data_IF_322727513665
#
_entry.id   IF_322727513665
#
_cell.length_a   1.000
_cell.length_b   1.000
_cell.length_c   1.000
_cell.angle_alpha   90.00
_cell.angle_beta   90.00
_cell.angle_gamma   90.00
#
_symmetry.space_group_name_H-M   'P 1'
#
loop_
_entity.id
_entity.type
_entity.pdbx_description
1 polymer ?
#
# COMPACT_ATOMS: atom_id res chain seq x y z
N UNK A 1 35.76 -24.53 -6.31
CA UNK A 1 36.23 -23.34 -6.29
C UNK A 1 36.08 -22.04 -5.09
N UNK A 2 37.42 -21.65 -5.10
CA UNK A 2 37.70 -20.61 -4.10
C UNK A 2 36.78 -19.15 -4.13
N UNK A 3 35.70 -18.67 -2.81
CA UNK A 3 35.59 -17.92 -2.54
C UNK A 3 36.75 -16.40 -1.38
N UNK A 4 37.07 -15.65 -2.68
CA UNK A 4 37.82 -14.60 -2.46
C UNK A 4 37.38 -13.09 -1.83
N UNK A 5 37.17 -13.24 0.02
CA UNK A 5 36.64 -11.72 -0.10
C UNK A 5 37.73 -10.98 -0.15
N UNK A 6 37.30 -9.30 -0.34
CA UNK A 6 38.07 -8.26 -0.74
C UNK A 6 37.71 -7.55 0.48
N UNK A 7 38.56 -6.97 1.26
CA UNK A 7 38.27 -6.18 2.20
C UNK A 7 38.86 -5.07 2.18
N UNK A 8 37.92 -3.87 2.06
CA UNK A 8 38.02 -2.18 1.39
C UNK A 8 38.21 -1.54 3.00
N UNK A 9 39.32 -1.27 3.01
CA UNK A 9 39.78 -0.51 4.41
C UNK A 9 39.17 0.87 3.59
N UNK A 10 38.69 2.07 4.61
CA UNK A 10 38.66 3.22 4.74
C UNK A 10 39.46 4.07 5.75
N UNK A 11 39.98 4.86 4.64
CA UNK A 11 41.29 5.75 5.60
C UNK A 11 40.42 6.86 6.31
N UNK A 12 40.36 6.86 7.11
CA UNK A 12 39.69 8.26 8.32
C UNK A 12 40.83 9.77 8.36
N UNK A 13 40.48 10.14 7.00
CA UNK A 13 41.28 11.58 7.28
C UNK A 13 40.69 12.79 7.75
N UNK A 14 41.27 12.62 9.53
CA UNK A 14 41.01 13.47 10.72
C UNK A 14 41.82 14.89 9.65
N UNK A 15 40.64 16.33 9.48
CA UNK A 15 40.96 17.67 8.98
C UNK A 15 41.54 17.86 10.44
N UNK A 16 42.78 18.66 10.77
CA UNK A 16 42.57 19.31 12.04
C UNK A 16 42.69 21.15 11.46
N UNK A 17 41.44 21.53 12.61
CA UNK A 17 41.20 23.06 12.53
C UNK A 17 42.15 23.92 12.86
N UNK A 18 43.04 24.64 12.52
CA UNK A 18 43.86 25.63 12.92
C UNK A 18 42.81 26.64 13.87
N UNK A 19 44.20 26.84 15.39
CA UNK A 19 43.76 27.92 16.37
C UNK A 19 43.02 29.15 16.02
N UNK A 20 42.11 29.94 16.68
CA UNK A 20 41.78 31.23 16.25
C UNK A 20 42.35 32.12 17.25
N UNK A 21 43.13 32.96 17.01
CA UNK A 21 43.72 34.06 17.85
C UNK A 21 42.83 34.93 18.54
N UNK A 22 43.30 34.97 19.66
CA UNK A 22 42.33 36.06 21.01
C UNK A 22 42.69 37.21 20.46
N UNK A 23 41.88 37.95 21.05
CA UNK A 23 41.86 39.19 20.42
C UNK A 23 42.44 40.09 21.57
N UNK A 24 43.78 41.08 21.12
CA UNK A 24 44.27 41.56 22.12
C UNK A 24 43.67 42.61 22.92
N UNK A 25 43.58 43.58 23.88
CA UNK A 25 43.07 44.57 24.61
C UNK A 25 43.47 45.95 23.96
N UNK A 26 42.79 46.84 23.25
CA UNK A 26 42.89 48.34 22.87
C UNK A 26 43.05 49.03 24.42
N UNK A 27 44.45 49.77 24.35
CA UNK A 27 44.92 50.72 25.54
C UNK A 27 43.60 52.18 25.06
N UNK A 28 43.19 52.49 25.70
CA UNK A 28 42.31 53.84 26.33
C UNK A 28 43.27 54.66 26.87
N UNK A 29 43.47 55.71 25.96
CA UNK A 29 44.18 57.13 27.09
C UNK A 29 43.58 57.94 27.55
N UNK A 30 44.22 57.77 28.74
CA UNK A 30 43.69 59.31 30.23
C UNK A 30 44.63 60.47 29.42
N UNK A 31 43.86 61.82 29.38
CA UNK A 31 45.01 62.70 29.03
C UNK A 31 45.06 63.41 31.18
N UNK A 32 46.45 63.38 31.30
CA UNK A 32 46.58 64.01 32.45
C UNK A 32 47.04 65.22 32.48
N UNK A 33 46.21 66.06 33.19
CA UNK A 33 46.67 67.92 33.49
C UNK A 33 45.91 67.83 34.78
N UNK A 34 46.21 69.04 35.78
CA UNK A 34 47.65 69.42 35.50
C UNK A 34 47.57 70.17 36.99
N UNK A 35 48.97 70.12 37.65
CA UNK A 35 49.32 70.68 39.01
C UNK A 35 48.79 72.36 39.09
N UNK A 36 48.51 72.30 40.08
CA UNK A 36 48.56 73.11 41.38
C UNK A 36 49.59 74.24 41.81
N UNK A 37 48.67 75.45 42.26
CA UNK A 37 49.52 76.52 42.12
C UNK A 37 48.55 77.04 43.18
N UNK A 38 48.74 77.97 43.99
CA UNK A 38 49.75 78.15 45.17
C UNK A 38 49.08 79.53 46.07
N UNK A 39 50.46 79.03 47.72
CA UNK A 39 50.13 80.29 48.50
C UNK A 39 48.84 81.30 48.69
N UNK A 40 48.60 81.74 50.03
CA UNK A 40 48.99 82.10 51.27
C UNK A 40 49.26 83.76 51.62
N UNK A 41 47.85 84.03 52.18
CA UNK A 41 48.36 85.08 53.29
C UNK A 41 47.21 84.83 54.11
N UNK A 42 46.96 85.04 55.54
CA UNK A 42 47.14 85.61 56.53
C UNK A 42 46.17 86.97 56.91
N UNK A 43 45.47 86.91 57.53
CA UNK A 43 45.94 86.28 59.45
C UNK A 43 45.24 87.43 60.55
N UNK A 44 44.33 86.84 61.56
CA UNK A 44 44.57 86.95 63.03
C UNK A 44 43.15 88.08 63.13
N UNK A 45 42.31 88.88 63.82
CA UNK A 45 42.80 88.28 65.47
C UNK A 45 41.28 88.54 65.98
N UNK A 46 40.69 87.54 66.90
CA UNK A 46 40.06 87.99 68.52
C UNK A 46 39.06 88.98 68.77
N UNK A 47 38.14 88.78 69.51
CA UNK A 47 37.64 87.74 70.80
C UNK A 47 36.36 87.80 71.59
N UNK A 48 36.36 86.98 72.53
CA UNK A 48 35.42 87.18 73.62
C UNK A 48 33.52 87.51 73.04
N UNK A 49 33.27 86.97 73.71
CA UNK A 49 33.18 86.26 75.48
C UNK A 49 31.56 86.05 75.84
N UNK A 50 31.17 85.03 77.04
CA UNK A 50 30.22 84.90 77.79
C UNK A 50 29.21 83.75 77.05
N UNK A 51 28.49 83.09 77.12
CA UNK A 51 27.68 82.54 78.49
C UNK A 51 26.53 83.42 78.46
N UNK A 52 25.43 82.71 78.68
CA UNK A 52 23.58 83.34 78.07
C UNK A 52 23.64 84.14 79.65
N UNK A 53 21.97 84.33 79.29
CA UNK A 53 21.20 83.64 79.98
C UNK A 53 20.26 83.75 79.18
N UNK A 54 19.11 82.96 80.22
CA UNK A 54 17.27 82.41 79.96
C UNK A 54 16.62 83.67 79.00
N UNK A 55 15.93 83.36 78.13
CA UNK A 55 15.16 84.15 77.19
C UNK A 55 13.75 83.17 76.47
N UNK A 56 12.91 83.04 77.48
CA UNK A 56 11.63 82.31 77.25
C UNK A 56 10.50 83.29 75.97
N UNK A 57 10.10 82.42 74.86
CA UNK A 57 8.84 82.13 74.55
C UNK A 57 8.57 81.36 73.28
N UNK A 58 7.77 80.11 73.09
CA UNK A 58 6.77 80.07 72.00
C UNK A 58 6.77 80.52 70.42
N UNK A 59 8.01 79.82 69.48
CA UNK A 59 7.15 79.62 68.32
C UNK A 59 7.81 78.33 67.65
N UNK A 60 7.63 77.41 66.78
CA UNK A 60 6.16 77.37 66.42
C UNK A 60 6.39 75.78 66.25
N UNK A 61 5.23 75.16 66.51
CA UNK A 61 4.62 73.98 65.51
C UNK A 61 4.58 73.82 64.37
N UNK A 62 5.58 74.62 63.53
CA UNK A 62 5.12 74.60 62.06
C UNK A 62 6.49 74.09 61.27
N UNK A 63 7.36 74.56 61.71
CA UNK A 63 8.81 73.83 61.58
C UNK A 63 9.12 72.09 60.97
N UNK A 64 8.52 71.08 61.79
CA UNK A 64 7.94 69.83 61.75
C UNK A 64 7.13 69.81 60.46
N UNK A 65 6.41 70.22 60.22
CA UNK A 65 5.71 70.09 59.28
C UNK A 65 5.95 70.84 57.81
N UNK A 66 7.02 71.19 57.38
CA UNK A 66 8.16 71.92 56.94
C UNK A 66 8.96 70.50 56.01
N UNK A 67 9.49 70.36 57.59
CA UNK A 67 10.80 69.17 57.10
C UNK A 67 9.68 67.96 56.91
N UNK A 68 8.75 67.44 57.14
CA UNK A 68 7.74 66.09 56.62
C UNK A 68 7.12 66.26 55.36
N UNK A 69 6.72 67.79 55.03
CA UNK A 69 6.34 68.01 53.65
C UNK A 69 7.54 68.07 52.63
N UNK A 70 8.81 68.60 52.88
CA UNK A 70 10.47 68.42 52.28
C UNK A 70 10.48 66.90 52.03
N UNK A 71 11.08 66.59 53.21
CA UNK A 71 11.23 65.15 53.19
C UNK A 71 10.46 64.40 52.49
N UNK A 72 9.24 64.52 52.86
CA UNK A 72 8.18 63.98 51.43
C UNK A 72 8.48 64.16 50.24
N UNK A 73 7.91 64.93 50.09
CA UNK A 73 8.63 65.33 48.32
C UNK A 73 9.86 64.57 47.84
N UNK A 74 11.17 64.57 48.43
CA UNK A 74 12.50 64.13 47.84
C UNK A 74 12.56 62.33 48.16
N UNK A 75 11.63 62.13 48.92
CA UNK A 75 11.39 60.53 48.80
C UNK A 75 10.30 59.69 47.69
N UNK A 76 9.89 60.74 47.21
CA UNK A 76 8.93 60.23 46.08
C UNK A 76 9.86 60.57 45.08
N UNK A 77 10.99 60.95 44.83
CA UNK A 77 11.91 61.22 43.23
C UNK A 77 12.78 60.10 43.59
N UNK A 78 13.27 59.60 44.61
CA UNK A 78 14.08 58.84 44.94
C UNK A 78 13.75 56.58 44.24
N UNK A 79 12.79 56.90 44.37
CA UNK A 79 12.06 55.92 43.72
C UNK A 79 11.26 55.59 42.05
N UNK A 80 11.14 57.05 41.95
CA UNK A 80 10.95 56.67 39.99
C UNK A 80 11.82 55.81 39.11
N UNK A 81 11.77 54.89 38.77
CA UNK A 81 12.10 54.12 37.69
C UNK A 81 12.15 54.52 36.32
N UNK A 82 12.59 54.85 35.55
CA UNK A 82 12.90 55.29 34.19
C UNK A 82 12.93 53.87 33.23
N UNK A 83 11.97 52.80 32.76
CA UNK A 83 12.39 51.86 32.19
C UNK A 83 11.58 51.45 30.63
N UNK A 84 12.34 50.91 29.75
CA UNK A 84 11.64 50.72 28.58
C UNK A 84 10.86 49.26 28.20
N UNK A 85 9.66 49.34 27.96
CA UNK A 85 8.81 48.46 27.51
C UNK A 85 8.62 48.24 26.58
N UNK A 86 8.90 46.76 25.82
CA UNK A 86 8.55 46.69 24.21
C UNK A 86 8.14 45.48 24.60
N UNK A 87 6.49 46.26 23.94
CA UNK A 87 5.13 44.70 23.84
C UNK A 87 5.38 44.52 22.38
N UNK A 88 5.32 43.25 22.27
CA UNK A 88 5.56 42.54 20.89
C UNK A 88 6.52 43.31 19.54
N UNK A 89 7.64 43.96 20.39
CA UNK A 89 8.66 44.71 19.53
C UNK A 89 8.23 46.41 19.18
N UNK A 90 6.83 46.75 20.40
CA UNK A 90 6.80 48.31 20.28
C UNK A 90 7.51 48.64 21.18
N UNK A 91 8.48 49.59 21.12
CA UNK A 91 9.62 49.90 22.49
C UNK A 91 8.39 51.18 22.77
N UNK A 92 8.35 51.86 24.24
CA UNK A 92 8.21 52.70 25.03
C UNK A 92 8.93 53.14 25.95
N UNK A 93 9.35 53.99 26.40
CA UNK A 93 9.73 54.49 27.33
C UNK A 93 9.13 55.31 28.46
N UNK A 94 8.84 54.64 29.73
CA UNK A 94 7.74 55.20 30.77
C UNK A 94 8.68 55.41 32.01
N UNK A 95 8.04 56.32 33.23
CA UNK A 95 8.44 56.50 34.17
C UNK A 95 7.29 55.23 35.37
N UNK A 96 8.12 54.38 36.02
CA UNK A 96 6.95 53.72 36.84
C UNK A 96 7.36 53.86 38.10
N UNK A 97 6.85 53.39 39.70
CA UNK A 97 7.28 53.60 40.51
C UNK A 97 7.11 51.67 41.17
N UNK A 98 6.75 51.09 40.67
CA UNK A 98 6.48 49.49 40.36
C UNK A 98 7.56 48.93 40.97
N UNK A 99 7.66 48.14 41.93
CA UNK A 99 9.10 47.11 42.47
C UNK A 99 9.20 45.94 41.93
N UNK A 100 8.57 45.20 40.81
CA UNK A 100 8.58 44.52 40.21
C UNK A 100 7.74 44.33 38.73
N UNK A 101 8.40 43.32 37.93
CA UNK A 101 7.55 43.47 36.29
C UNK A 101 6.30 43.13 36.35
N UNK A 102 5.88 42.78 37.07
CA UNK A 102 4.22 41.95 37.31
C UNK A 102 3.71 43.60 37.67
N UNK A 103 3.92 44.12 38.20
CA UNK A 103 3.20 45.07 39.18
C UNK A 103 3.13 46.29 38.32
N UNK A 104 4.29 46.83 37.40
CA UNK A 104 4.61 47.09 36.12
C UNK A 104 3.27 47.19 35.10
N UNK A 105 3.45 45.39 34.73
CA UNK A 105 2.10 45.07 33.85
C UNK A 105 0.82 45.15 34.57
N UNK A 106 0.71 44.82 35.67
CA UNK A 106 -0.78 45.54 35.70
C UNK A 106 -1.11 46.85 36.10
N UNK A 107 -0.37 47.95 36.23
CA UNK A 107 -0.44 49.02 35.99
C UNK A 107 -0.55 49.68 34.17
N UNK A 108 0.17 49.03 33.39
CA UNK A 108 -0.33 49.49 32.18
C UNK A 108 -1.15 48.75 31.38
N UNK A 109 -1.65 47.88 32.43
CA UNK A 109 -2.73 47.23 32.06
C UNK A 109 -2.56 46.22 30.81
N UNK A 110 -1.43 45.38 31.17
CA UNK A 110 -0.97 44.13 30.19
C UNK A 110 -1.02 43.09 30.73
N UNK A 111 -2.24 42.24 30.48
CA UNK A 111 -2.43 41.20 31.03
C UNK A 111 -2.11 40.16 30.32
N UNK A 112 -1.16 39.03 30.96
CA UNK A 112 0.04 38.11 30.67
C UNK A 112 -0.42 36.70 30.92
N UNK A 113 -0.74 35.70 29.75
CA UNK A 113 -1.10 34.31 30.04
C UNK A 113 0.40 33.39 29.92
N UNK A 114 -0.51 32.35 29.96
CA UNK A 114 0.98 30.83 30.05
C UNK A 114 1.46 30.52 28.48
N UNK A 115 1.25 31.37 27.97
CA UNK A 115 2.28 31.01 26.65
C UNK A 115 2.79 32.38 26.04
N UNK A 116 2.66 33.63 26.86
CA UNK A 116 3.68 34.79 26.72
C UNK A 116 4.79 34.41 26.94
N UNK A 117 5.33 35.60 26.62
CA UNK A 117 7.18 35.51 27.39
C UNK A 117 7.11 36.98 27.91
N UNK A 118 7.51 37.03 29.11
CA UNK A 118 8.11 37.98 29.57
C UNK A 118 9.36 37.93 30.17
N UNK A 119 10.10 38.65 29.96
CA UNK A 119 11.65 39.12 30.39
C UNK A 119 12.04 40.62 30.39
N UNK A 120 12.37 41.08 32.22
CA UNK A 120 12.42 40.09 33.23
C UNK A 120 11.72 39.01 33.57
N UNK A 121 11.55 38.01 34.55
CA UNK A 121 10.37 37.02 34.92
C UNK A 121 9.55 38.50 35.33
N UNK A 122 8.10 38.04 35.93
CA UNK A 122 6.97 38.64 36.40
C UNK A 122 7.64 39.26 37.84
N UNK A 123 8.35 38.11 38.93
CA UNK A 123 8.79 38.27 40.03
C UNK A 123 10.19 39.04 40.41
N UNK A 124 10.93 39.79 39.38
CA UNK A 124 12.15 40.24 39.24
C UNK A 124 11.95 41.83 39.64
N UNK A 125 12.63 41.87 40.48
CA UNK A 125 12.79 43.16 41.03
C UNK A 125 13.18 44.25 39.94
N UNK A 126 12.77 45.57 40.24
CA UNK A 126 12.65 46.20 38.63
C UNK A 126 13.62 47.99 39.08
N UNK A 127 14.22 47.92 38.12
CA UNK A 127 15.52 49.25 38.30
C UNK A 127 15.24 50.14 37.02
N UNK A 128 15.63 51.44 37.39
CA UNK A 128 15.90 52.22 36.58
C UNK A 128 17.04 51.77 35.10
N UNK A 129 16.63 52.04 34.02
CA UNK A 129 17.57 51.64 33.28
C UNK A 129 17.06 50.22 32.13
N UNK A 130 16.07 49.29 32.91
CA UNK A 130 15.64 48.25 32.66
C UNK A 130 14.82 48.28 31.38
N UNK A 131 15.21 47.21 30.98
CA UNK A 131 14.65 46.94 29.24
C UNK A 131 13.38 45.60 29.77
N UNK A 132 12.30 45.80 29.72
CA UNK A 132 11.05 44.74 29.73
C UNK A 132 10.44 44.41 28.25
N UNK A 133 10.52 43.26 28.01
CA UNK A 133 10.26 42.68 26.87
C UNK A 133 8.97 41.61 27.06
N UNK A 134 7.64 41.79 26.44
CA UNK A 134 6.23 41.25 26.44
C UNK A 134 6.08 40.60 24.80
N UNK A 135 5.88 39.39 24.92
CA UNK A 135 5.80 38.80 23.30
C UNK A 135 4.55 38.06 23.81
N UNK A 136 3.36 38.51 23.21
CA UNK A 136 2.03 37.74 23.33
C UNK A 136 2.51 36.15 22.75
N UNK A 137 1.86 35.17 23.16
CA UNK A 137 1.45 33.60 22.61
C UNK A 137 0.15 33.95 21.43
N UNK A 138 0.39 33.27 20.38
CA UNK A 138 -0.95 33.51 19.78
C UNK A 138 -0.97 32.31 18.72
N UNK A 139 -2.12 31.79 19.16
CA UNK A 139 -2.48 29.99 18.67
C UNK A 139 -2.69 29.59 16.89
N UNK A 140 -2.02 28.95 16.98
CA UNK A 140 -1.80 28.45 15.29
C UNK A 140 -2.28 26.99 15.27
N UNK A 141 -3.30 26.80 14.33
CA UNK A 141 -3.70 25.28 14.05
C UNK A 141 -3.23 25.53 12.75
N UNK A 142 -1.78 24.36 12.78
CA UNK A 142 -1.05 24.06 11.63
C UNK A 142 -1.46 23.00 11.48
N UNK A 143 -2.06 22.43 9.89
CA UNK A 143 -1.75 21.67 9.48
C UNK A 143 -1.05 21.51 8.36
N UNK A 144 0.47 20.23 9.11
CA UNK A 144 1.46 20.18 8.37
C UNK A 144 1.34 18.44 7.65
N UNK A 145 1.87 18.30 6.38
CA UNK A 145 1.55 17.56 5.40
C UNK A 145 0.02 16.29 5.71
N UNK A 146 -0.95 16.97 5.90
CA UNK A 146 -1.78 16.42 6.63
C UNK A 146 -2.27 16.48 7.95
N UNK A 147 -0.91 16.78 8.85
CA UNK A 147 -0.98 16.43 10.18
C UNK A 147 -1.48 17.77 11.09
N UNK A 148 -2.43 17.79 11.28
CA UNK A 148 -3.34 18.68 11.69
C UNK A 148 -2.33 18.49 13.62
N UNK A 149 -2.38 19.63 14.07
CA UNK A 149 -1.79 20.09 15.32
C UNK A 149 -2.19 21.60 15.77
N UNK A 150 -2.52 21.93 17.13
CA UNK A 150 -2.45 23.39 17.52
C UNK A 150 -1.74 23.62 18.37
N UNK A 151 -0.53 24.75 17.86
CA UNK A 151 0.55 25.01 18.88
C UNK A 151 0.70 26.83 19.05
N UNK A 152 1.40 27.21 19.88
CA UNK A 152 1.88 28.54 20.14
C UNK A 152 3.46 29.03 20.11
N UNK A 153 2.73 30.31 19.09
CA UNK A 153 4.12 31.07 18.52
C UNK A 153 4.08 32.38 19.36
N UNK A 154 5.37 33.15 19.44
CA UNK A 154 5.55 34.93 19.79
C UNK A 154 5.81 35.16 18.73
N UNK A 155 5.94 34.38 17.16
CA UNK A 155 5.74 35.34 16.27
C UNK A 155 4.93 36.38 16.00
N UNK A 156 5.01 37.13 14.91
CA UNK A 156 3.71 38.24 14.44
C UNK A 156 3.34 37.99 13.20
N UNK A 157 4.42 37.28 12.99
CA UNK A 157 4.23 36.35 11.05
C UNK A 157 3.77 34.92 10.84
N UNK A 158 3.66 34.80 9.74
CA UNK A 158 3.70 33.44 9.32
C UNK A 158 5.19 32.79 9.11
N UNK A 159 6.25 33.91 8.60
CA UNK A 159 7.34 33.10 8.39
C UNK A 159 8.23 33.38 9.62
N UNK A 160 7.93 33.95 10.50
CA UNK A 160 8.34 34.04 12.06
C UNK A 160 8.15 32.79 12.34
N UNK A 161 6.47 32.19 12.59
CA UNK A 161 5.76 30.78 13.25
C UNK A 161 6.79 29.78 12.60
N UNK A 162 6.58 29.67 11.37
CA UNK A 162 7.41 28.31 10.61
C UNK A 162 9.02 28.86 11.42
N UNK A 163 9.94 29.38 10.92
CA UNK A 163 10.97 29.37 11.72
C UNK A 163 11.00 29.37 13.17
N UNK A 164 10.28 29.25 14.09
CA UNK A 164 10.16 29.40 15.11
C UNK A 164 9.83 27.29 15.52
N UNK A 165 8.90 27.65 14.79
CA UNK A 165 8.34 25.49 14.81
C UNK A 165 9.00 24.70 13.82
N UNK A 166 10.23 25.11 13.33
CA UNK A 166 11.47 24.54 12.47
C UNK A 166 10.86 23.69 11.37
N UNK A 167 9.76 24.61 11.06
CA UNK A 167 9.19 24.14 9.48
C UNK A 167 9.96 24.88 8.10
N UNK A 168 10.10 23.88 7.62
CA UNK A 168 11.24 24.28 6.44
C UNK A 168 9.92 24.90 5.79
N UNK A 169 9.65 26.55 5.04
CA UNK A 169 8.78 27.14 4.57
C UNK A 169 9.14 26.96 2.88
N UNK A 170 10.62 27.01 2.55
CA UNK A 170 10.86 27.46 1.23
C UNK A 170 10.47 25.56 0.08
N UNK A 171 10.35 26.49 -1.17
CA UNK A 171 9.22 25.16 -2.17
C UNK A 171 8.16 25.16 -1.35
N UNK A 172 7.53 25.04 -0.28
CA UNK A 172 6.66 24.52 0.36
C UNK A 172 5.13 25.62 0.27
N UNK A 173 4.07 24.55 -0.29
CA UNK A 173 3.00 25.34 -0.20
C UNK A 173 2.17 26.02 0.99
N UNK A 174 1.83 27.07 0.78
CA UNK A 174 0.98 27.43 2.21
C UNK A 174 -0.66 28.06 1.88
N UNK A 175 -1.50 28.08 2.40
CA UNK A 175 -2.86 28.35 2.66
C UNK A 175 -2.74 30.20 2.82
N UNK A 176 -2.25 30.68 3.15
CA UNK A 176 -1.87 31.91 3.22
C UNK A 176 -0.20 32.67 2.77
N UNK A 177 -0.25 34.04 2.62
CA UNK A 177 1.21 34.04 3.03
C UNK A 177 2.16 34.55 3.30
N UNK A 178 3.42 34.24 3.43
CA UNK A 178 4.45 34.24 4.67
C UNK A 178 4.31 35.66 5.14
N UNK A 179 4.15 36.78 4.82
CA UNK A 179 3.61 38.12 5.24
C UNK A 179 2.97 38.51 6.15
N UNK A 180 1.68 37.02 6.30
CA UNK A 180 0.70 37.61 6.74
C UNK A 180 0.37 37.61 8.52
N UNK A 181 0.31 38.51 9.05
CA UNK A 181 0.64 38.72 10.27
C UNK A 181 -0.68 37.57 11.18
N UNK A 182 0.14 37.09 12.11
CA UNK A 182 -0.65 36.22 13.14
C UNK A 182 -1.48 36.91 13.99
N UNK A 183 -2.58 37.37 14.38
CA UNK A 183 -3.02 37.99 15.37
C UNK A 183 -3.43 37.04 16.74
N UNK A 184 -3.87 37.73 17.72
CA UNK A 184 -3.89 37.39 19.11
C UNK A 184 -5.21 36.21 19.34
N UNK A 185 -6.18 36.56 18.73
CA UNK A 185 -7.04 35.74 18.37
C UNK A 185 -6.76 34.31 17.18
N UNK A 186 -5.22 34.12 16.54
CA UNK A 186 -4.56 33.00 16.10
C UNK A 186 -4.84 32.69 14.83
N UNK A 187 -4.36 31.71 14.05
CA UNK A 187 -4.39 31.56 12.57
C UNK A 187 -4.77 30.29 12.24
N UNK A 188 -5.46 29.90 11.14
CA UNK A 188 -5.04 28.47 10.50
C UNK A 188 -4.13 28.32 9.23
N UNK A 189 -3.74 27.63 9.61
CA UNK A 189 -2.72 27.38 8.72
C UNK A 189 -2.47 26.03 7.94
N UNK A 190 -2.91 25.53 6.59
CA UNK A 190 -2.10 24.85 6.01
C UNK A 190 -0.76 25.06 5.47
N UNK A 191 -0.22 23.67 5.54
CA UNK A 191 1.56 23.82 5.32
C UNK A 191 1.50 22.57 4.46
N UNK A 192 1.90 22.05 3.50
CA UNK A 192 2.54 21.46 2.40
C UNK A 192 3.92 21.17 1.84
N UNK A 193 4.88 20.36 2.27
CA UNK A 193 6.13 20.54 2.00
C UNK A 193 6.32 20.48 0.44
N UNK A 194 7.41 20.42 0.10
CA UNK A 194 8.12 20.32 -0.88
C UNK A 194 8.54 18.87 -0.50
N UNK A 195 8.34 18.33 -2.05
CA UNK A 195 8.83 16.80 -2.21
C UNK A 195 9.48 16.86 -3.38
N UNK A 196 10.43 15.81 -3.49
CA UNK A 196 10.65 15.12 -4.98
C UNK A 196 10.40 13.67 -4.94
N UNK A 197 9.62 13.65 -6.14
CA UNK A 197 9.26 12.46 -6.60
C UNK A 197 9.43 11.23 -7.73
N UNK A 198 9.78 10.17 -7.66
CA UNK A 198 10.21 9.55 -9.04
C UNK A 198 8.85 8.86 -9.39
N UNK A 199 8.45 8.57 -10.80
CA UNK A 199 7.35 8.35 -11.23
C UNK A 199 8.39 7.06 -12.43
N UNK A 200 7.66 5.96 -12.26
CA UNK A 200 8.31 4.99 -13.17
C UNK A 200 7.23 4.77 -14.11
N UNK A 201 7.21 4.67 -15.37
CA UNK A 201 5.63 4.90 -16.46
C UNK A 201 5.85 4.75 -17.61
N UNK A 202 5.49 3.50 -18.07
CA UNK A 202 5.81 3.00 -19.45
C UNK A 202 7.04 3.50 -20.18
N UNK A 203 8.08 2.46 -19.22
CA UNK A 203 9.22 2.04 -19.59
C UNK A 203 10.23 3.03 -19.55
N UNK A 204 9.75 4.40 -18.74
CA UNK A 204 10.75 6.16 -18.11
C UNK A 204 10.35 6.40 -17.02
N UNK A 205 11.42 6.91 -16.55
CA UNK A 205 11.63 7.42 -15.49
C UNK A 205 10.97 9.03 -15.88
N UNK A 206 10.21 9.67 -14.71
CA UNK A 206 10.00 11.08 -14.18
C UNK A 206 10.37 11.59 -12.82
N UNK A 207 11.76 12.37 -13.02
CA UNK A 207 11.30 13.27 -11.53
C UNK A 207 10.31 14.30 -11.32
N UNK A 208 9.84 14.69 -10.25
CA UNK A 208 9.31 15.61 -10.38
C UNK A 208 9.54 16.70 -8.60
N UNK A 209 9.44 18.40 -8.72
CA UNK A 209 9.40 18.39 -7.28
C UNK A 209 7.78 18.70 -7.08
N UNK A 210 6.75 19.03 -5.84
CA UNK A 210 5.61 19.38 -6.21
C UNK A 210 5.44 19.35 -4.18
N UNK A 211 4.49 19.80 -4.27
CA UNK A 211 3.66 19.68 -2.75
C UNK A 211 2.25 19.15 -2.73
N UNK A 212 1.91 18.39 -3.73
CA UNK A 212 0.90 17.33 -4.26
C UNK A 212 0.62 16.84 -2.78
N UNK A 213 -0.64 16.43 -2.20
CA UNK A 213 -1.27 16.09 -1.10
C UNK A 213 -1.43 14.37 -1.44
N UNK A 214 -1.83 14.65 -2.59
CA UNK A 214 -1.96 12.88 -3.08
C UNK A 214 -0.88 12.85 -4.11
N UNK A 215 -0.52 11.45 -4.35
CA UNK A 215 -0.27 10.08 -5.62
C UNK A 215 -0.69 10.43 -6.84
N UNK A 216 -2.04 10.95 -6.97
CA UNK A 216 -2.86 11.59 -7.89
C UNK A 216 -2.77 13.00 -8.51
N UNK A 217 -2.50 13.53 -7.39
CA UNK A 217 -2.23 15.12 -7.96
C UNK A 217 -0.73 15.35 -8.51
N UNK A 218 0.16 14.15 -8.02
CA UNK A 218 1.53 14.36 -8.10
C UNK A 218 1.99 13.66 -9.43
N UNK A 219 0.54 12.71 -10.07
CA UNK A 219 0.91 11.73 -11.11
C UNK A 219 0.14 13.34 -12.37
N UNK A 220 -0.77 13.86 -12.05
CA UNK A 220 -1.36 14.42 -12.69
C UNK A 220 -0.20 15.24 -13.45
N UNK A 221 0.36 16.21 -12.33
CA UNK A 221 1.63 17.14 -12.44
C UNK A 221 2.81 16.61 -13.40
N UNK A 222 2.89 15.50 -13.11
CA UNK A 222 3.75 14.69 -14.18
C UNK A 222 4.04 14.46 -15.34
N UNK A 223 2.33 14.85 -15.51
CA UNK A 223 2.28 14.56 -16.89
C UNK A 223 1.17 13.21 -17.33
N UNK A 224 1.45 12.40 -16.67
CA UNK A 224 0.72 11.03 -16.34
C UNK A 224 -0.46 10.58 -16.13
N UNK A 225 -1.66 10.20 -16.92
CA UNK A 225 -2.81 9.77 -16.80
C UNK A 225 -2.72 8.50 -16.19
N UNK A 226 -3.72 8.06 -15.49
CA UNK A 226 -4.12 6.17 -14.83
C UNK A 226 -5.22 6.67 -16.32
N UNK A 227 -5.15 5.14 -16.80
CA UNK A 227 -6.55 4.34 -17.02
C UNK A 227 -7.54 4.00 -16.38
N UNK A 228 -8.96 4.01 -16.72
CA UNK A 228 -9.53 2.95 -15.37
C UNK A 228 -9.57 1.76 -14.87
N UNK A 229 -8.55 1.15 -15.44
CA UNK A 229 -7.92 -0.11 -14.58
C UNK A 229 -6.18 -0.02 -14.18
N UNK A 230 -6.01 1.09 -14.67
CA UNK A 230 -4.55 1.51 -14.07
C UNK A 230 -4.44 1.94 -12.69
N UNK A 231 -3.35 1.81 -11.89
CA UNK A 231 -2.87 1.76 -10.44
C UNK A 231 -1.86 2.06 -10.42
N UNK A 232 -1.12 2.54 -9.60
CA UNK A 232 0.46 2.71 -8.89
C UNK A 232 1.05 1.37 -7.59
N UNK A 233 2.54 1.59 -7.41
CA UNK A 233 2.69 0.60 -6.31
C UNK A 233 2.40 1.16 -5.03
N UNK A 234 1.90 2.39 -5.01
CA UNK A 234 0.93 2.43 -4.00
C UNK A 234 -0.16 3.09 -3.50
N UNK A 235 -1.14 3.48 -3.04
CA UNK A 235 -2.34 3.70 -3.31
C UNK A 235 -2.89 5.10 -4.39
N UNK A 236 -3.09 6.01 -5.11
CA UNK A 236 -3.52 7.32 -5.62
C UNK A 236 -3.53 8.36 -4.94
N UNK A 237 -4.61 7.64 -3.92
CA UNK A 237 -5.04 8.70 -2.68
C UNK A 237 -4.04 8.77 -1.44
N UNK A 238 -3.16 8.03 -2.02
CA UNK A 238 -2.32 7.97 -0.46
C UNK A 238 -1.14 9.33 -0.75
N UNK A 239 -1.13 9.88 0.86
CA UNK A 239 0.07 10.82 1.13
C UNK A 239 1.56 10.20 0.49
N UNK A 240 1.92 11.31 -0.71
CA UNK A 240 3.39 11.01 -0.73
C UNK A 240 4.72 11.19 -0.05
N UNK A 241 5.42 10.57 0.18
CA UNK A 241 6.73 10.91 1.04
C UNK A 241 8.12 11.30 -0.06
N UNK A 242 9.06 12.33 0.38
CA UNK A 242 10.19 12.28 -0.03
C UNK A 242 10.97 11.83 -0.55
N UNK A 243 11.63 11.95 -1.52
CA UNK A 243 12.47 10.40 -2.51
C UNK A 243 11.82 9.44 -2.94
N UNK A 244 10.79 9.60 -2.64
CA UNK A 244 9.66 8.33 -3.13
C UNK A 244 9.64 7.72 -4.77
N UNK A 245 9.90 6.67 -5.21
CA UNK A 245 9.41 5.72 -6.62
C UNK A 245 8.14 5.14 -6.37
N UNK A 246 7.58 5.87 -7.50
CA UNK A 246 6.17 5.07 -7.87
C UNK A 246 6.21 4.54 -9.02
N UNK A 247 5.91 3.40 -8.93
CA UNK A 247 5.62 2.27 -10.35
C UNK A 247 4.31 2.49 -10.93
N UNK A 248 4.03 3.10 -12.17
CA UNK A 248 2.63 2.70 -12.93
C UNK A 248 2.22 1.61 -13.27
N UNK A 249 1.09 0.91 -13.15
CA UNK A 249 0.75 -0.19 -13.75
C UNK A 249 0.11 -0.02 -14.61
N UNK A 250 -0.11 -0.05 -16.00
CA UNK A 250 -0.61 -0.20 -17.15
C UNK A 250 -1.45 -1.64 -17.13
N UNK A 251 -2.92 -1.79 -17.07
CA UNK A 251 -3.50 -2.89 -16.50
C UNK A 251 -4.61 -2.94 -17.82
N UNK A 252 -4.73 -3.75 -18.75
CA UNK A 252 -5.94 -3.96 -19.38
C UNK A 252 -6.64 -4.79 -19.33
N UNK A 253 -7.96 -5.04 -19.28
CA UNK A 253 -8.70 -6.35 -19.42
C UNK A 253 -9.58 -6.46 -20.38
N UNK A 254 -9.58 -7.73 -20.95
CA UNK A 254 -10.08 -8.47 -22.02
C UNK A 254 -11.00 -9.83 -21.91
N UNK A 255 -12.00 -10.11 -22.61
CA UNK A 255 -12.75 -11.36 -22.16
C UNK A 255 -12.25 -11.92 -23.89
N UNK A 256 -11.77 -13.54 -23.24
CA UNK A 256 -11.42 -14.41 -24.20
C UNK A 256 -12.97 -15.66 -24.18
N UNK A 257 -13.38 -16.23 -24.82
CA UNK A 257 -14.68 -16.73 -24.93
C UNK A 257 -13.90 -18.17 -25.80
N UNK A 258 -13.72 -19.48 -24.78
CA UNK A 258 -13.03 -20.40 -25.80
C UNK A 258 -14.22 -21.76 -25.20
N UNK A 259 -14.64 -22.43 -26.67
CA UNK A 259 -15.43 -23.63 -26.60
C UNK A 259 -15.22 -24.87 -26.43
N UNK A 260 -15.38 -25.76 -25.11
CA UNK A 260 -14.83 -27.06 -24.59
C UNK A 260 -15.74 -27.99 -24.61
N UNK A 261 -15.06 -29.05 -25.28
CA UNK A 261 -15.65 -30.31 -25.43
C UNK A 261 -16.33 -31.13 -24.00
N UNK A 262 -17.54 -31.26 -23.74
CA UNK A 262 -18.30 -31.90 -22.65
C UNK A 262 -18.13 -33.85 -23.36
N UNK A 263 -17.12 -34.32 -22.65
CA UNK A 263 -17.11 -35.67 -22.97
C UNK A 263 -19.04 -36.18 -22.39
N UNK A 264 -19.22 -37.40 -23.48
CA UNK A 264 -20.24 -38.31 -22.99
C UNK A 264 -19.90 -38.82 -22.23
N UNK A 265 -21.22 -39.49 -21.12
CA UNK A 265 -20.88 -40.95 -20.18
C UNK A 265 -21.55 -42.34 -21.35
N UNK A 266 -21.18 -43.57 -21.58
CA UNK A 266 -21.97 -44.78 -22.13
C UNK A 266 -22.51 -45.15 -20.73
N UNK A 267 -23.91 -45.65 -20.96
CA UNK A 267 -24.63 -46.50 -20.13
C UNK A 267 -25.02 -48.11 -20.52
N UNK A 268 -24.56 -48.93 -20.13
CA UNK A 268 -24.78 -50.37 -20.97
C UNK A 268 -25.93 -51.08 -19.76
N UNK A 269 -26.94 -51.24 -20.48
CA UNK A 269 -28.51 -52.04 -20.43
C UNK A 269 -27.89 -53.61 -20.29
N UNK A 270 -28.24 -54.56 -19.94
CA UNK A 270 -28.19 -55.72 -20.21
C UNK A 270 -29.70 -56.26 -21.15
N UNK A 271 -29.74 -56.70 -22.11
CA UNK A 271 -30.68 -57.36 -22.95
C UNK A 271 -30.96 -59.17 -22.89
N UNK A 272 -31.82 -59.36 -22.32
CA UNK A 272 -32.26 -61.41 -22.60
C UNK A 272 -32.63 -61.81 -23.92
N UNK A 273 -32.90 -60.86 -24.89
CA UNK A 273 -32.76 -61.19 -25.99
C UNK A 273 -31.66 -61.43 -26.89
N UNK A 274 -30.58 -60.61 -26.49
CA UNK A 274 -29.54 -60.76 -27.04
C UNK A 274 -28.91 -61.77 -26.39
N UNK A 275 -27.87 -62.23 -27.18
CA UNK A 275 -27.02 -63.23 -26.60
C UNK A 275 -25.80 -62.63 -26.15
N UNK A 276 -25.45 -63.69 -24.77
CA UNK A 276 -24.16 -63.26 -24.10
C UNK A 276 -22.71 -63.12 -25.35
N UNK A 277 -22.24 -62.15 -25.29
CA UNK A 277 -21.46 -61.32 -25.75
C UNK A 277 -21.38 -60.50 -27.13
N UNK A 278 -22.88 -60.81 -27.71
CA UNK A 278 -23.16 -58.87 -28.35
C UNK A 278 -23.39 -57.98 -27.82
N UNK A 279 -23.06 -56.86 -28.20
CA UNK A 279 -23.23 -55.37 -28.40
C UNK A 279 -24.11 -54.74 -29.13
N UNK A 280 -25.09 -53.88 -28.72
CA UNK A 280 -25.58 -53.55 -29.97
C UNK A 280 -25.66 -51.77 -29.57
N UNK A 281 -25.22 -50.89 -30.27
CA UNK A 281 -25.22 -49.46 -29.53
C UNK A 281 -26.71 -49.17 -30.22
N UNK A 282 -27.74 -48.93 -29.04
CA UNK A 282 -29.00 -48.41 -29.20
C UNK A 282 -29.25 -46.78 -29.60
N UNK A 283 -28.09 -45.86 -29.09
CA UNK A 283 -28.08 -44.81 -28.88
C UNK A 283 -26.61 -44.21 -29.14
N UNK A 284 -26.24 -43.71 -30.03
CA UNK A 284 -24.80 -43.29 -30.46
C UNK A 284 -24.26 -41.76 -29.72
N UNK A 285 -23.57 -41.99 -28.73
CA UNK A 285 -23.25 -40.96 -27.96
C UNK A 285 -22.02 -39.74 -29.20
N UNK A 286 -22.74 -38.55 -28.36
CA UNK A 286 -22.11 -37.49 -29.18
C UNK A 286 -21.78 -36.26 -27.41
N UNK A 287 -20.44 -35.71 -27.73
CA UNK A 287 -19.51 -34.75 -27.34
C UNK A 287 -20.96 -33.69 -27.11
N UNK A 288 -20.85 -33.17 -25.86
CA UNK A 288 -21.54 -31.95 -25.41
C UNK A 288 -20.50 -30.59 -25.68
N UNK A 289 -20.77 -28.86 -25.61
CA UNK A 289 -20.10 -27.81 -25.85
C UNK A 289 -20.53 -27.04 -24.40
N UNK A 290 -19.26 -26.73 -23.64
CA UNK A 290 -19.26 -25.56 -23.08
C UNK A 290 -18.70 -24.34 -23.36
N UNK A 291 -19.33 -23.31 -23.50
CA UNK A 291 -18.65 -21.81 -23.74
C UNK A 291 -17.92 -21.41 -22.37
N UNK A 292 -16.77 -21.65 -22.46
CA UNK A 292 -16.19 -20.66 -21.12
C UNK A 292 -15.64 -19.68 -21.27
N UNK A 293 -16.02 -18.12 -20.11
CA UNK A 293 -15.55 -17.04 -20.55
C UNK A 293 -14.12 -17.06 -19.89
N UNK A 294 -13.25 -16.26 -20.59
CA UNK A 294 -12.11 -16.24 -19.41
C UNK A 294 -12.11 -14.54 -19.59
N UNK A 295 -11.64 -13.83 -18.14
CA UNK A 295 -10.86 -13.03 -18.17
C UNK A 295 -9.43 -12.96 -18.02
N UNK A 296 -9.02 -11.93 -19.00
CA UNK A 296 -7.75 -12.03 -19.84
C UNK A 296 -7.04 -10.22 -18.61
N UNK A 297 -5.95 -10.65 -18.14
CA UNK A 297 -5.62 -9.14 -16.98
C UNK A 297 -4.31 -8.83 -17.82
N UNK A 298 -3.38 -8.04 -18.55
CA UNK A 298 -2.53 -8.05 -18.63
C UNK A 298 -1.66 -6.51 -17.37
N UNK A 299 -0.50 -7.21 -17.52
CA UNK A 299 -0.22 -5.74 -16.26
C UNK A 299 1.08 -5.42 -17.07
N UNK A 300 1.60 -3.91 -17.40
CA UNK A 300 2.63 -3.55 -17.67
C UNK A 300 3.15 -4.57 -19.50
N UNK A 301 2.36 -5.27 -20.20
CA UNK A 301 2.70 -5.69 -20.81
C UNK A 301 2.49 -7.44 -21.09
N UNK A 302 2.25 -7.54 -19.72
CA UNK A 302 2.78 -9.37 -19.07
C UNK A 302 1.41 -9.29 -19.20
N UNK A 303 1.06 -10.93 -19.63
CA UNK A 303 -0.28 -11.50 -19.49
C UNK A 303 -0.11 -12.17 -17.90
N UNK A 304 -1.20 -12.19 -17.18
CA UNK A 304 -1.46 -12.88 -16.14
C UNK A 304 -2.09 -13.70 -16.47
N UNK A 305 -2.41 -15.04 -15.77
CA UNK A 305 -3.16 -16.83 -15.82
C UNK A 305 -4.45 -15.97 -15.48
N UNK A 306 -4.96 -16.76 -16.87
CA UNK A 306 -6.87 -16.56 -17.44
C UNK A 306 -7.83 -16.78 -16.15
N UNK A 307 -8.65 -15.96 -15.42
CA UNK A 307 -9.41 -16.27 -14.84
C UNK A 307 -10.78 -16.77 -15.10
N UNK A 308 -11.34 -17.77 -14.79
CA UNK A 308 -12.32 -18.29 -15.82
C UNK A 308 -13.70 -17.51 -14.77
N UNK A 309 -14.29 -16.73 -15.88
CA UNK A 309 -15.87 -15.98 -14.89
C UNK A 309 -17.16 -16.19 -14.94
N UNK A 310 -17.51 -16.72 -16.41
CA UNK A 310 -18.20 -17.60 -16.46
C UNK A 310 -18.39 -18.71 -17.49
N UNK A 311 -19.69 -20.02 -17.59
CA UNK A 311 -19.39 -21.57 -17.92
C UNK A 311 -21.00 -21.32 -18.64
N UNK A 312 -21.18 -21.50 -19.52
CA UNK A 312 -22.27 -21.98 -20.09
C UNK A 312 -22.61 -23.37 -20.84
N UNK A 313 -23.54 -24.30 -20.80
CA UNK A 313 -23.49 -25.21 -22.00
C UNK A 313 -24.53 -24.92 -22.79
N UNK A 314 -23.55 -24.77 -23.90
CA UNK A 314 -24.05 -24.62 -25.54
C UNK A 314 -25.31 -25.55 -26.35
N UNK A 315 -24.05 -27.20 -25.95
CA UNK A 315 -24.90 -28.19 -25.99
C UNK A 315 -24.53 -29.09 -24.89
N UNK A 316 -25.78 -30.01 -24.64
CA UNK A 316 -25.55 -30.81 -23.98
C UNK A 316 -24.87 -32.77 -24.09
N UNK A 317 -24.03 -32.88 -23.66
CA UNK A 317 -23.74 -34.69 -23.87
C UNK A 317 -24.45 -35.36 -24.39
N UNK A 318 -24.82 -36.12 -25.10
CA UNK A 318 -25.54 -37.23 -25.52
C UNK A 318 -25.20 -38.35 -25.02
N UNK A 319 -25.57 -39.66 -23.68
CA UNK A 319 -25.16 -40.08 -23.07
C UNK A 319 -25.57 -41.48 -24.49
N UNK A 320 -24.25 -42.32 -24.42
CA UNK A 320 -24.60 -43.60 -25.41
C UNK A 320 -25.20 -44.72 -24.82
N UNK A 321 -25.78 -45.27 -25.54
CA UNK A 321 -26.74 -46.20 -24.71
C UNK A 321 -26.22 -47.44 -25.43
N UNK A 322 -26.02 -48.23 -24.87
CA UNK A 322 -25.34 -50.01 -25.58
C UNK A 322 -26.32 -50.83 -24.72
N UNK A 323 -26.44 -51.58 -25.55
CA UNK A 323 -27.52 -53.13 -24.96
C UNK A 323 -26.62 -54.05 -25.02
N UNK A 324 -26.34 -54.48 -24.20
CA UNK A 324 -25.11 -56.04 -23.89
C UNK A 324 -25.90 -57.13 -23.54
N UNK A 325 -25.52 -57.95 -24.62
CA UNK A 325 -26.64 -59.51 -24.66
C UNK A 325 -26.50 -60.19 -23.38
N UNK A 326 -27.26 -60.53 -22.79
CA UNK A 326 -27.55 -61.39 -21.06
C UNK A 326 -28.45 -62.53 -21.48
N UNK A 327 -28.26 -63.22 -22.78
CA UNK A 327 -29.27 -64.63 -22.97
C UNK A 327 -28.14 -65.32 -23.17
N UNK A 328 -28.12 -66.61 -22.20
CA UNK A 328 -27.23 -67.36 -22.05
C UNK A 328 -27.15 -68.23 -23.60
N UNK A 329 -25.91 -67.84 -24.55
CA UNK A 329 -25.73 -68.83 -25.43
C UNK A 329 -26.02 -70.26 -25.02
N UNK A 330 -26.72 -71.48 -25.50
CA UNK A 330 -26.92 -72.91 -25.42
C UNK A 330 -25.88 -73.08 -25.79
N UNK A 331 -25.09 -74.01 -24.62
CA UNK A 331 -24.42 -74.78 -24.27
C UNK A 331 -24.15 -75.78 -25.17
N UNK A 332 -25.24 -76.33 -25.67
CA UNK A 332 -25.85 -77.82 -26.54
C UNK A 332 -26.76 -77.29 -27.30
N UNK A 333 -26.61 -78.08 -28.14
CA UNK A 333 -27.73 -78.52 -29.34
C UNK A 333 -28.39 -79.91 -29.32
N UNK A 334 -28.96 -80.41 -28.75
CA UNK A 334 -29.41 -81.97 -28.82
C UNK A 334 -29.46 -82.44 -30.36
N UNK A 335 -28.84 -83.42 -30.09
CA UNK A 335 -28.10 -84.53 -31.53
C UNK A 335 -26.90 -83.65 -32.32
N UNK A 336 -26.20 -82.85 -31.79
CA UNK A 336 -24.86 -82.20 -32.03
C UNK A 336 -23.88 -82.21 -30.82
N UNK A 337 -23.90 -82.73 -29.95
CA UNK A 337 -23.03 -82.26 -28.15
C UNK A 337 -21.72 -83.43 -28.51
N UNK A 338 -22.29 -84.74 -28.70
CA UNK A 338 -20.80 -85.33 -29.02
C UNK A 338 -19.80 -85.58 -30.09
N UNK A 339 -19.75 -84.48 -31.18
CA UNK A 339 -19.08 -83.52 -31.94
C UNK A 339 -18.11 -83.22 -31.66
N UNK A 340 -17.24 -83.68 -32.78
CA UNK A 340 -15.37 -82.79 -32.58
C UNK A 340 -15.58 -81.41 -33.27
N UNK A 341 -16.24 -80.33 -32.62
CA UNK A 341 -16.34 -79.17 -33.19
C UNK A 341 -15.18 -78.50 -33.27
N UNK A 342 -14.07 -78.71 -32.45
CA UNK A 342 -12.84 -78.54 -32.55
C UNK A 342 -12.43 -79.10 -33.94
N UNK A 343 -11.63 -80.00 -34.02
CA UNK A 343 -11.32 -80.88 -34.98
C UNK A 343 -12.25 -80.27 -36.53
N UNK A 344 -13.52 -79.88 -36.42
CA UNK A 344 -14.41 -79.32 -37.58
C UNK A 344 -13.41 -78.00 -37.98
N UNK A 345 -13.59 -77.13 -36.59
CA UNK A 345 -12.99 -75.48 -36.89
C UNK A 345 -11.20 -75.90 -37.00
N UNK A 346 -11.11 -76.59 -36.48
CA UNK A 346 -9.30 -76.74 -37.13
C UNK A 346 -9.11 -76.88 -38.70
N UNK A 347 -9.86 -77.52 -39.48
CA UNK A 347 -10.08 -77.95 -40.70
C UNK A 347 -10.59 -76.63 -41.19
N UNK A 348 -11.65 -76.53 -41.00
CA UNK A 348 -12.38 -74.74 -41.86
C UNK A 348 -11.42 -73.60 -41.85
N UNK A 349 -11.20 -73.26 -40.66
CA UNK A 349 -10.44 -71.56 -40.59
C UNK A 349 -9.34 -71.57 -39.90
N UNK A 350 -8.51 -72.85 -39.75
CA UNK A 350 -7.54 -73.10 -38.50
C UNK A 350 -7.69 -72.82 -36.53
N UNK A 351 -9.43 -72.98 -36.86
CA UNK A 351 -8.82 -72.64 -35.71
C UNK A 351 -9.50 -71.21 -35.26
N UNK A 352 -9.18 -70.32 -36.14
CA UNK A 352 -9.58 -68.76 -36.28
C UNK A 352 -10.96 -68.22 -35.95
N UNK A 353 -11.58 -67.51 -35.49
CA UNK A 353 -13.46 -66.88 -35.21
C UNK A 353 -13.27 -65.80 -36.36
N UNK A 354 -12.12 -65.01 -36.15
CA UNK A 354 -12.28 -64.26 -37.54
C UNK A 354 -12.00 -64.64 -39.11
N UNK A 355 -11.74 -65.60 -39.35
CA UNK A 355 -11.17 -66.36 -40.56
C UNK A 355 -12.07 -65.66 -41.65
N UNK A 356 -11.43 -65.62 -42.77
CA UNK A 356 -12.50 -65.19 -44.17
C UNK A 356 -11.80 -65.95 -45.12
N UNK A 357 -12.40 -66.82 -46.09
CA UNK A 357 -11.96 -67.28 -47.05
C UNK A 357 -11.35 -66.37 -47.94
N UNK A 358 -10.61 -66.27 -49.48
CA UNK A 358 -10.27 -65.67 -50.20
C UNK A 358 -10.84 -65.28 -51.34
N UNK A 359 -12.06 -65.35 -51.42
CA UNK A 359 -13.20 -64.62 -52.04
C UNK A 359 -13.69 -63.50 -50.60
N UNK A 360 -13.57 -63.69 -49.82
CA UNK A 360 -14.28 -62.48 -48.89
C UNK A 360 -15.80 -62.92 -48.67
N UNK A 361 -16.18 -64.27 -49.08
CA UNK A 361 -17.82 -64.81 -49.01
C UNK A 361 -17.88 -65.40 -47.81
N UNK A 362 -16.87 -66.61 -47.45
CA UNK A 362 -17.18 -67.22 -46.25
C UNK A 362 -16.15 -67.04 -44.67
N UNK A 363 -16.88 -66.88 -43.85
CA UNK A 363 -15.89 -66.34 -42.62
C UNK A 363 -16.51 -67.11 -41.25
N UNK A 364 -16.19 -67.28 -40.11
CA UNK A 364 -15.82 -67.72 -39.07
C UNK A 364 -14.86 -68.75 -39.11
N UNK A 365 -15.37 -69.40 -37.78
CA UNK A 365 -14.78 -70.78 -37.48
C UNK A 365 -15.17 -72.10 -38.43
N UNK A 366 -16.52 -71.78 -38.85
CA UNK A 366 -17.12 -72.70 -39.79
C UNK A 366 -17.59 -72.36 -40.92
N UNK A 367 -16.94 -71.52 -41.47
CA UNK A 367 -16.59 -70.87 -42.91
C UNK A 367 -17.88 -70.87 -43.23
N UNK A 368 -19.07 -69.77 -42.63
CA UNK A 368 -20.66 -69.56 -43.28
C UNK A 368 -20.47 -68.21 -44.52
N UNK A 369 -21.50 -69.21 -44.98
CA UNK A 369 -21.83 -67.98 -46.37
C UNK A 369 -22.56 -66.82 -45.46
N UNK A 370 -23.43 -65.73 -45.67
CA UNK A 370 -23.76 -64.56 -45.40
C UNK A 370 -25.47 -64.61 -45.53
N UNK A 371 -25.70 -65.91 -46.57
CA UNK A 371 -27.14 -66.28 -46.21
C UNK A 371 -27.32 -67.30 -45.34
N UNK A 372 -26.85 -68.35 -45.11
CA UNK A 372 -27.07 -69.49 -44.14
C UNK A 372 -27.03 -68.86 -42.71
N UNK A 373 -25.60 -67.81 -42.13
CA UNK A 373 -25.35 -67.15 -41.31
C UNK A 373 -27.13 -66.47 -40.81
N UNK A 374 -27.23 -65.49 -41.64
CA UNK A 374 -28.73 -65.48 -41.54
C UNK A 374 -30.05 -65.65 -41.12
N UNK A 375 -29.99 -67.53 -42.09
CA UNK A 375 -31.07 -68.63 -42.09
C UNK A 375 -31.33 -68.72 -40.62
N UNK A 376 -29.69 -69.43 -39.71
CA UNK A 376 -29.44 -69.31 -38.40
C UNK A 376 -29.74 -68.28 -36.97
N UNK A 377 -30.56 -67.75 -37.93
CA UNK A 377 -30.43 -66.37 -36.72
C UNK A 377 -29.40 -65.50 -36.48
N UNK A 378 -28.22 -65.89 -36.97
CA UNK A 378 -27.03 -64.34 -37.23
C UNK A 378 -27.57 -62.83 -37.36
N UNK A 379 -26.83 -62.17 -36.74
CA UNK A 379 -26.75 -60.94 -37.10
C UNK A 379 -25.31 -60.76 -38.05
N UNK A 380 -24.87 -59.79 -38.96
CA UNK A 380 -24.16 -58.93 -39.61
C UNK A 380 -23.97 -60.66 -40.40
N UNK A 381 -22.23 -60.75 -40.47
CA UNK A 381 -21.44 -61.63 -40.86
C UNK A 381 -20.63 -62.42 -39.46
N UNK A 382 -20.07 -63.96 -40.06
CA UNK A 382 -20.18 -65.14 -38.99
C UNK A 382 -18.66 -64.39 -38.09
N UNK A 383 -18.05 -63.99 -39.19
CA UNK A 383 -16.01 -63.85 -39.02
C UNK A 383 -16.41 -62.62 -37.30
N UNK A 384 -17.64 -61.59 -37.59
CA UNK A 384 -17.74 -60.43 -36.44
C UNK A 384 -18.24 -61.57 -35.14
N UNK A 385 -18.87 -62.52 -35.60
CA UNK A 385 -19.24 -62.86 -33.94
C UNK A 385 -18.50 -63.51 -32.95
N UNK A 386 -18.80 -63.40 -31.54
CA UNK A 386 -18.38 -64.46 -30.72
C UNK A 386 -17.94 -65.57 -31.26
N UNK A 387 -16.97 -66.76 -30.90
CA UNK A 387 -16.46 -67.73 -31.13
C UNK A 387 -17.59 -69.09 -31.02
N UNK A 388 -17.77 -68.55 -29.47
CA UNK A 388 -19.25 -69.64 -28.89
C UNK A 388 -20.47 -69.37 -29.50
N UNK A 389 -21.01 -68.36 -30.38
CA UNK A 389 -22.16 -67.96 -31.25
C UNK A 389 -21.87 -68.78 -32.34
N UNK A 390 -20.96 -68.62 -32.70
CA UNK A 390 -20.41 -69.24 -34.01
C UNK A 390 -20.55 -70.83 -34.43
N UNK A 391 -20.05 -71.39 -32.99
CA UNK A 391 -19.98 -72.80 -33.02
C UNK A 391 -21.83 -73.36 -32.09
N UNK A 392 -22.13 -72.67 -31.70
CA UNK A 392 -23.88 -72.53 -31.65
C UNK A 392 -24.77 -72.78 -32.96
N UNK A 393 -24.57 -71.62 -33.98
CA UNK A 393 -24.71 -72.20 -35.13
C UNK A 393 -24.28 -72.80 -36.05
N UNK A 394 -23.40 -73.55 -36.10
CA UNK A 394 -22.87 -74.62 -36.79
C UNK A 394 -23.35 -75.70 -36.30
N UNK A 395 -23.63 -76.08 -34.96
CA UNK A 395 -24.29 -77.16 -34.05
C UNK A 395 -25.98 -76.68 -34.43
N UNK A 396 -26.33 -75.94 -34.59
CA UNK A 396 -27.59 -75.83 -35.15
C UNK A 396 -27.62 -76.16 -36.59
N UNK A 397 -27.01 -75.56 -37.51
CA UNK A 397 -26.86 -76.14 -38.61
C UNK A 397 -26.82 -77.70 -39.44
N UNK A 398 -25.48 -78.56 -38.33
CA UNK A 398 -25.72 -79.82 -38.62
C UNK A 398 -26.97 -80.43 -37.84
N UNK A 399 -27.58 -80.29 -37.29
CA UNK A 399 -28.53 -80.53 -36.62
C UNK A 399 -29.93 -80.76 -37.91
N UNK A 400 -29.90 -79.13 -38.58
CA UNK A 400 -30.82 -79.37 -39.94
C UNK A 400 -30.28 -79.81 -40.81
N UNK A 401 -29.05 -80.42 -41.15
CA UNK A 401 -28.76 -80.64 -42.71
C UNK A 401 -27.02 -81.43 -42.70
N UNK A 402 -27.60 -82.10 -41.66
CA UNK A 402 -25.77 -83.11 -40.98
C UNK A 402 -24.40 -82.21 -41.44
N UNK A 403 -23.65 -83.06 -41.95
CA UNK A 403 -22.49 -82.68 -42.00
C UNK A 403 -22.39 -82.40 -43.13
N UNK A 404 -23.16 -82.15 -44.41
CA UNK A 404 -23.64 -81.86 -45.78
C UNK A 404 -22.77 -80.26 -46.12
N UNK A 405 -22.84 -79.73 -45.20
CA UNK A 405 -22.59 -78.36 -45.53
C UNK A 405 -20.18 -78.37 -44.98
N UNK A 406 -20.35 -78.91 -44.90
CA UNK A 406 -18.48 -78.97 -44.57
C UNK A 406 -18.34 -80.35 -45.33
N UNK A 407 -18.31 -80.03 -46.88
CA UNK A 407 -18.26 -81.55 -47.49
C UNK A 407 -16.82 -82.19 -47.17
N UNK A 408 -15.79 -81.35 -46.88
CA UNK A 408 -14.31 -81.79 -47.40
C UNK A 408 -14.08 -82.14 -45.48
N UNK A 409 -14.22 -81.12 -44.45
CA UNK A 409 -14.42 -81.34 -42.79
C UNK A 409 -15.10 -81.64 -42.10
N UNK A 410 -16.42 -81.68 -42.64
CA UNK A 410 -17.65 -82.62 -42.04
C UNK A 410 -17.26 -83.69 -41.30
N UNK A 411 -16.57 -84.66 -42.02
CA UNK A 411 -15.66 -85.87 -41.60
C UNK A 411 -15.18 -86.23 -40.07
N UNK A 412 -14.36 -84.88 -39.54
CA UNK A 412 -13.76 -84.19 -38.37
C UNK A 412 -14.60 -84.07 -37.52
N UNK A 413 -16.13 -84.20 -37.79
CA UNK A 413 -16.89 -83.91 -36.59
C UNK A 413 -17.32 -85.43 -35.41
N UNK A 414 -16.67 -86.68 -36.45
CA UNK A 414 -16.73 -87.73 -35.89
C UNK A 414 -15.02 -88.08 -35.85
N UNK A 415 -14.95 -88.91 -34.41
CA UNK A 415 -13.41 -89.41 -33.93
C UNK A 415 -13.13 -90.53 -34.80
#
# INVERSE_FOLDING_TARGET
MAFASYETQEAALVLSRPPVPAPTPVPVTVPAGGRAEARRAARRRKAGRGRGPEGLRRLLPQAMVVVVLAGGTSAFVANDKAVRLSVDGAPRSLHTFADDVRELLDDEGITVGDHDIVAPAPGAALASGDVIVVRYGRPVTLTLDGHRRRVWTTARTVDGALRQLGVRAEGAYLSVSRSMEITRKGLTLDVRTERTLTFMADGRERVIRTNAATVREALAEAGITLGAQDTTSVPPDSFPRDGQTITVMRITGTKEIREEPIPYTTERTRDPDLFAGIQVVERQGRQGVRRVTYALRTVNGVKQKPRRIAEEIVREPVTQKIRVGSKPLPSSVAGADGLDWNALAQCESGGRPGAVDSSGTYGGLYQFDPGTWRALGGKGVAQNAPAAEQTYRAKKLYVQRGASPWPHCGRRLYR
#
